data_IF_726449030559
#
_entry.id   IF_726449030559
#
_cell.length_a   1.000
_cell.length_b   1.000
_cell.length_c   1.000
_cell.angle_alpha   90.00
_cell.angle_beta   90.00
_cell.angle_gamma   90.00
#
_symmetry.space_group_name_H-M   'P 1'
#
loop_
_entity.id
_entity.type
_entity.pdbx_description
1 polymer ?
#
# COMPACT_ATOMS: atom_id res chain seq x y z
N UNK A 1 -8.47 -15.21 -24.92
CA UNK A 1 -7.70 -14.02 -24.32
C UNK A 1 -6.95 -14.27 -23.45
N UNK A 2 -5.52 -13.98 -22.77
CA UNK A 2 -4.61 -14.49 -21.73
C UNK A 2 -5.32 -14.25 -20.89
N UNK A 3 -5.42 -14.82 -19.76
CA UNK A 3 -6.04 -14.11 -18.64
C UNK A 3 -4.74 -13.60 -17.63
N UNK A 4 -5.36 -12.32 -17.19
CA UNK A 4 -4.62 -11.35 -16.51
C UNK A 4 -4.33 -11.27 -15.38
N UNK A 5 -3.28 -12.64 -14.58
CA UNK A 5 -2.74 -13.02 -13.49
C UNK A 5 -2.30 -11.94 -13.03
N UNK A 6 -2.45 -11.77 -12.07
CA UNK A 6 -2.13 -10.33 -11.08
C UNK A 6 -0.89 -11.23 -10.32
N UNK A 7 0.39 -10.36 -10.15
CA UNK A 7 2.00 -10.66 -9.83
C UNK A 7 2.09 -9.85 -8.34
N UNK A 8 2.12 -8.91 -8.43
CA UNK A 8 2.52 -8.10 -7.14
C UNK A 8 1.78 -6.92 -7.19
N UNK A 9 1.55 -6.46 -5.60
CA UNK A 9 1.59 -4.72 -5.30
C UNK A 9 2.93 -4.12 -4.89
N UNK A 10 2.84 -3.11 -5.75
CA UNK A 10 4.38 -1.95 -5.19
C UNK A 10 3.37 -1.02 -4.20
N UNK A 11 3.74 -1.09 -2.82
CA UNK A 11 3.57 0.17 -2.63
C UNK A 11 4.55 1.31 -2.12
N UNK A 12 3.91 2.44 -2.79
CA UNK A 12 4.81 3.78 -2.69
C UNK A 12 4.40 4.46 -1.17
N UNK A 13 5.37 4.53 -0.40
CA UNK A 13 5.76 5.86 0.45
C UNK A 13 6.21 6.90 0.19
N UNK A 14 5.52 7.67 1.00
CA UNK A 14 5.43 9.84 0.87
C UNK A 14 7.20 10.10 0.97
N UNK A 15 8.02 9.19 1.76
CA UNK A 15 9.30 9.01 1.86
C UNK A 15 10.21 8.53 0.36
N UNK A 16 9.64 8.05 -0.08
CA UNK A 16 10.09 7.68 -1.57
C UNK A 16 10.48 6.34 -1.52
N UNK A 17 10.42 5.49 -0.20
CA UNK A 17 10.75 4.07 -0.31
C UNK A 17 9.87 3.68 -1.17
N UNK A 18 10.09 2.42 -1.38
CA UNK A 18 9.12 1.51 -2.39
C UNK A 18 8.71 0.12 -1.49
N UNK A 19 7.80 -0.83 -1.59
CA UNK A 19 7.36 -2.22 -0.82
C UNK A 19 6.90 -3.13 -1.88
N UNK A 20 7.35 -3.91 -2.48
CA UNK A 20 7.16 -4.84 -3.22
C UNK A 20 6.74 -6.36 -2.81
N UNK A 21 5.18 -6.62 -2.81
CA UNK A 21 4.39 -7.91 -1.81
C UNK A 21 3.79 -8.49 -2.90
N UNK A 22 4.50 -9.81 -3.22
CA UNK A 22 4.03 -10.92 -4.11
C UNK A 22 2.55 -11.42 -3.76
N UNK A 23 1.99 -12.14 -5.11
CA UNK A 23 0.58 -12.60 -4.84
C UNK A 23 0.97 -13.82 -3.84
N UNK A 24 1.46 -14.33 -3.58
CA UNK A 24 2.21 -15.82 -2.88
C UNK A 24 2.05 -15.28 -1.18
N UNK A 25 2.51 -13.96 -1.09
CA UNK A 25 2.85 -13.21 0.10
C UNK A 25 1.66 -12.66 0.88
N UNK A 26 0.33 -12.46 -0.35
CA UNK A 26 -0.96 -11.56 -0.13
C UNK A 26 -1.86 -13.53 0.66
N UNK A 27 -2.85 -12.50 1.54
CA UNK A 27 -3.59 -13.32 1.80
C UNK A 27 -4.91 -13.07 1.38
N UNK A 28 -5.46 -12.15 1.62
CA UNK A 28 -6.41 -11.11 1.26
C UNK A 28 -5.70 -9.42 0.70
N UNK A 29 -6.74 -9.25 -0.46
CA UNK A 29 -6.53 -7.53 -0.81
C UNK A 29 -8.12 -7.23 -1.03
N UNK A 30 -8.54 -5.78 -0.52
CA UNK A 30 -9.88 -5.32 -0.94
C UNK A 30 -9.36 -3.72 -1.31
N UNK A 31 -9.75 -3.17 -2.46
CA UNK A 31 -9.55 -1.98 -2.79
C UNK A 31 -10.96 -1.62 -3.22
N UNK A 32 -11.86 -0.54 -2.60
CA UNK A 32 -13.36 -0.27 -2.31
C UNK A 32 -13.38 0.92 -3.40
N UNK A 33 -14.13 0.90 -4.23
CA UNK A 33 -14.28 2.27 -5.39
C UNK A 33 -13.45 3.03 -5.83
N UNK A 34 -12.80 2.22 -6.73
CA UNK A 34 -11.59 2.28 -7.56
C UNK A 34 -12.69 3.59 -9.03
N UNK A 35 -11.98 4.60 -8.82
CA UNK A 35 -12.97 5.52 -9.85
C UNK A 35 -11.45 6.66 -11.00
N UNK A 36 -12.15 6.31 -11.89
CA UNK A 36 -11.26 7.40 -12.90
C UNK A 36 -11.50 9.18 -12.39
N UNK A 37 -10.26 9.50 -12.07
CA UNK A 37 -10.27 11.11 -12.16
C UNK A 37 -9.31 11.61 -13.01
N UNK A 38 -9.96 12.93 -13.66
CA UNK A 38 -8.36 13.59 -14.21
C UNK A 38 -8.68 14.92 -13.71
N UNK A 39 -7.15 15.02 -13.75
CA UNK A 39 -6.53 16.09 -12.48
C UNK A 39 -4.87 16.24 -12.94
N UNK A 40 -4.31 17.45 -11.97
CA UNK A 40 -3.07 17.99 -12.06
C UNK A 40 -2.28 17.25 -10.78
N UNK A 41 -1.36 16.28 -11.01
CA UNK A 41 -0.67 15.78 -9.70
C UNK A 41 0.46 17.16 -9.35
N UNK A 42 0.50 17.63 -8.41
CA UNK A 42 1.82 18.72 -7.90
C UNK A 42 2.11 19.70 -8.98
N UNK A 43 0.75 20.40 -9.26
CA UNK A 43 0.78 21.19 -10.84
C UNK A 43 1.09 20.96 -12.09
N UNK A 44 1.49 19.63 -12.07
CA UNK A 44 1.85 19.09 -13.64
C UNK A 44 0.75 19.31 -14.24
N UNK A 45 1.22 18.16 -15.54
CA UNK A 45 0.02 18.31 -16.75
C UNK A 45 -1.13 17.30 -16.02
N UNK A 46 -2.37 17.61 -16.92
CA UNK A 46 -3.77 16.62 -16.65
C UNK A 46 -3.45 15.57 -16.90
N UNK A 47 -3.42 14.32 -15.97
CA UNK A 47 -3.11 13.10 -16.15
C UNK A 47 -4.49 12.22 -15.70
N UNK A 48 -4.62 10.97 -16.01
CA UNK A 48 -5.42 10.08 -15.24
C UNK A 48 -4.89 9.68 -14.11
N UNK A 49 -6.01 9.72 -13.07
CA UNK A 49 -5.37 8.81 -11.79
C UNK A 49 -6.64 8.17 -11.52
N UNK A 50 -6.32 7.55 -10.78
CA UNK A 50 -7.01 5.99 -10.15
C UNK A 50 -7.54 6.08 -8.22
N UNK A 51 -7.84 7.17 -8.14
CA UNK A 51 -8.27 7.05 -6.21
C UNK A 51 -9.32 6.06 -5.77
N UNK A 52 -9.00 5.50 -4.66
CA UNK A 52 -9.71 4.45 -4.57
C UNK A 52 -10.60 5.56 -3.15
N UNK A 53 -11.99 4.83 -2.93
CA UNK A 53 -12.20 5.23 -1.25
C UNK A 53 -11.67 4.49 -0.11
N UNK A 54 -11.25 3.55 -0.43
CA UNK A 54 -10.70 2.24 1.01
C UNK A 54 -9.80 1.39 0.35
N UNK A 55 -9.11 1.09 1.58
CA UNK A 55 -8.23 0.08 1.07
C UNK A 55 -7.67 -1.20 2.16
N UNK A 56 -7.86 -2.22 2.18
CA UNK A 56 -7.43 -3.21 3.29
C UNK A 56 -6.78 -4.32 2.59
N UNK A 57 -5.64 -5.09 3.44
CA UNK A 57 -4.87 -6.25 2.87
C UNK A 57 -4.38 -7.13 4.21
N UNK A 58 -4.16 -8.43 3.70
CA UNK A 58 -3.59 -8.69 4.91
C UNK A 58 -2.53 -9.76 4.19
N UNK A 59 -1.21 -9.32 4.96
CA UNK A 59 -0.22 -9.54 4.14
C UNK A 59 0.57 -10.64 5.29
N UNK A 60 1.34 -11.92 4.65
CA UNK A 60 1.72 -13.26 5.06
C UNK A 60 3.24 -12.63 5.52
N UNK A 61 3.83 -13.41 6.77
CA UNK A 61 5.59 -12.98 7.41
C UNK A 61 5.97 -13.08 6.51
N UNK A 62 5.72 -13.88 5.29
CA UNK A 62 7.02 -13.95 4.04
C UNK A 62 7.52 -12.88 3.61
N UNK A 63 6.43 -11.65 3.36
CA UNK A 63 6.94 -10.29 2.94
C UNK A 63 7.58 -9.68 3.84
N UNK A 64 7.95 -9.75 4.83
CA UNK A 64 8.38 -9.29 5.90
C UNK A 64 10.09 -8.83 4.95
N UNK A 65 10.74 -9.61 4.55
CA UNK A 65 11.63 -9.39 4.30
C UNK A 65 11.94 -7.76 3.33
N UNK A 66 13.00 -7.51 3.27
CA UNK A 66 13.84 -6.80 2.27
C UNK A 66 14.29 -6.71 1.37
N UNK A 67 14.02 -6.63 0.47
CA UNK A 67 14.47 -6.91 -1.09
C UNK A 67 15.25 -5.77 -1.07
N UNK A 68 16.28 -6.27 -1.72
CA UNK A 68 17.63 -5.38 -1.21
C UNK A 68 17.76 -4.43 -2.63
N UNK A 69 17.42 -4.11 -3.23
CA UNK A 69 16.64 -3.17 -4.37
C UNK A 69 15.97 -1.97 -3.92
N UNK A 70 15.06 -2.05 -2.92
CA UNK A 70 14.15 -1.25 -2.93
C UNK A 70 14.40 -0.30 -1.56
N UNK A 71 15.39 0.09 -0.77
CA UNK A 71 14.69 0.83 0.38
C UNK A 71 16.70 1.12 0.57
N UNK A 72 16.62 2.81 1.31
CA UNK A 72 17.42 3.56 2.12
C UNK A 72 17.90 2.81 3.22
N UNK A 73 19.60 2.79 3.75
CA UNK A 73 19.87 2.09 4.93
C UNK A 73 19.27 1.53 6.33
N UNK A 74 18.48 2.39 6.57
CA UNK A 74 17.48 2.44 7.59
C UNK A 74 16.36 1.73 7.89
N UNK A 75 16.05 1.07 7.09
CA UNK A 75 14.45 -0.04 6.79
C UNK A 75 15.22 -1.26 6.84
N UNK A 76 16.21 -1.43 6.46
CA UNK A 76 16.92 -2.83 6.96
C UNK A 76 16.69 -3.15 8.04
N UNK A 77 17.23 -2.96 9.35
CA UNK A 77 16.98 -3.26 10.18
C UNK A 77 15.83 -3.48 11.12
N UNK A 78 14.92 -2.82 10.70
CA UNK A 78 13.40 -3.15 11.42
C UNK A 78 12.55 -4.15 10.13
N UNK A 79 12.59 -4.80 9.59
CA UNK A 79 11.32 -5.23 8.16
C UNK A 79 10.41 -4.15 8.08
N UNK A 80 9.78 -4.61 6.42
CA UNK A 80 8.87 -3.82 6.10
C UNK A 80 7.55 -3.77 7.09
N UNK A 81 7.44 -4.90 7.72
CA UNK A 81 6.29 -5.02 8.70
C UNK A 81 6.26 -4.01 9.49
N UNK A 82 7.42 -3.42 10.18
CA UNK A 82 7.60 -2.63 11.60
C UNK A 82 7.75 -1.63 10.68
N UNK A 83 8.26 -1.64 9.40
CA UNK A 83 8.23 -0.29 8.96
C UNK A 83 6.57 0.51 9.16
N UNK A 84 5.72 -0.84 8.01
CA UNK A 84 4.77 -0.11 7.64
C UNK A 84 3.55 0.03 9.48
N UNK A 85 3.84 -0.40 10.42
CA UNK A 85 3.47 -0.18 11.52
C UNK A 85 3.74 1.36 12.03
N UNK A 86 5.23 1.48 11.78
CA UNK A 86 5.86 2.85 12.71
C UNK A 86 5.75 3.75 11.91
N UNK A 87 5.20 3.62 10.45
CA UNK A 87 5.24 4.95 9.82
C UNK A 87 3.83 5.05 8.60
N UNK A 88 2.85 5.92 9.07
CA UNK A 88 1.68 5.55 8.69
C UNK A 88 1.76 6.50 7.08
N UNK A 89 2.85 5.98 6.23
CA UNK A 89 2.87 7.28 5.20
C UNK A 89 2.84 6.30 3.57
N UNK A 90 1.81 5.40 3.44
CA UNK A 90 1.51 5.01 1.84
C UNK A 90 0.79 5.65 1.44
N UNK A 91 1.69 6.09 0.32
CA UNK A 91 0.63 7.37 -0.30
C UNK A 91 -0.38 6.07 -1.47
N UNK A 92 0.42 5.46 -2.41
CA UNK A 92 -0.40 5.14 -3.44
C UNK A 92 0.14 3.34 -3.05
N UNK A 93 -0.22 2.67 -4.48
CA UNK A 93 0.21 1.28 -4.79
C UNK A 93 0.02 0.96 -6.35
N UNK A 94 1.00 0.55 -6.48
CA UNK A 94 0.95 -0.45 -7.89
C UNK A 94 0.31 -1.99 -8.39
N UNK A 95 -0.93 -1.76 -9.05
CA UNK A 95 -1.38 -3.31 -9.22
C UNK A 95 -0.57 -4.06 -10.24
N UNK A 96 0.06 -4.84 -10.10
CA UNK A 96 0.84 -5.53 -11.51
C UNK A 96 0.60 -6.95 -11.86
N UNK A 97 -0.28 -6.70 -13.36
CA UNK A 97 -0.24 -7.94 -13.62
C UNK A 97 0.42 -8.51 -14.79
N UNK A 98 1.64 -7.80 -15.34
CA UNK A 98 1.94 -8.50 -16.04
C UNK A 98 3.47 -7.45 -16.11
N UNK A 99 4.85 -7.69 -15.16
CA UNK A 99 5.78 -6.93 -15.14
C UNK A 99 6.58 -6.62 -16.72
N UNK A 100 6.30 -7.69 -17.02
CA UNK A 100 7.26 -7.87 -18.29
C UNK A 100 6.50 -6.66 -19.31
N UNK A 101 5.25 -7.13 -19.39
CA UNK A 101 4.69 -5.95 -20.32
C UNK A 101 4.56 -4.87 -19.67
N UNK A 102 4.68 -4.13 -18.54
CA UNK A 102 4.62 -2.62 -18.15
C UNK A 102 3.15 -2.46 -17.90
N UNK A 103 2.58 -3.77 -17.64
CA UNK A 103 0.76 -3.23 -17.12
C UNK A 103 0.69 -3.55 -15.82
N UNK A 104 0.45 -2.51 -15.43
CA UNK A 104 0.13 -1.85 -13.85
C UNK A 104 -1.07 -0.79 -14.23
N UNK A 105 -1.61 -0.87 -12.60
CA UNK A 105 -2.63 0.01 -12.59
C UNK A 105 -2.15 0.73 -11.46
N UNK A 106 -1.91 2.41 -11.07
CA UNK A 106 -1.69 3.13 -10.11
C UNK A 106 -2.85 3.28 -9.06
N UNK A 107 -3.16 3.21 -8.45
CA UNK A 107 -4.40 3.63 -6.90
C UNK A 107 -3.93 4.17 -6.34
N UNK A 108 -4.31 5.32 -6.30
CA UNK A 108 -4.30 6.33 -4.93
C UNK A 108 -5.42 6.23 -3.79
N UNK A 109 -4.15 6.34 -2.39
CA UNK A 109 -5.23 6.05 -1.28
C UNK A 109 -5.85 7.65 -0.89
N UNK A 110 -6.87 7.03 0.01
CA UNK A 110 -7.60 8.19 0.56
C UNK A 110 -6.16 9.05 1.28
N UNK A 111 -6.21 10.54 1.72
CA UNK A 111 -5.11 10.59 2.33
C UNK A 111 -5.87 11.77 3.13
N UNK A 112 -4.97 11.90 4.66
CA UNK A 112 -4.99 13.34 5.01
C UNK A 112 -3.98 13.36 6.15
N UNK A 113 -3.56 14.48 6.07
CA UNK A 113 -1.95 14.95 6.42
C UNK A 113 -2.40 14.89 8.34
N UNK A 114 -1.74 13.84 9.28
CA UNK A 114 -1.60 13.54 10.82
C UNK A 114 -0.90 14.59 11.29
N UNK A 115 0.51 14.71 10.54
CA UNK A 115 1.57 15.55 11.85
C UNK A 115 2.23 16.70 10.94
N UNK A 116 2.78 17.32 11.28
CA UNK A 116 3.33 18.41 10.73
C UNK A 116 4.47 18.07 9.47
N UNK A 117 5.19 17.43 9.26
CA UNK A 117 5.68 17.08 8.45
C UNK A 117 5.45 16.51 6.71
N UNK A 118 4.35 16.46 6.93
CA UNK A 118 2.92 15.88 5.48
C UNK A 118 3.49 14.44 5.46
N UNK A 119 4.13 13.53 6.14
CA UNK A 119 4.07 12.25 5.51
C UNK A 119 2.75 11.57 6.07
N UNK A 120 2.60 11.43 7.75
CA UNK A 120 2.01 10.58 7.93
C UNK A 120 0.27 10.91 7.82
N UNK A 121 -0.19 10.08 7.12
CA UNK A 121 -1.66 9.59 6.79
C UNK A 121 -2.40 9.11 8.00
N UNK A 122 -3.43 9.98 8.12
CA UNK A 122 -4.25 10.05 9.52
C UNK A 122 -5.11 8.76 9.24
N UNK A 123 -5.64 8.20 8.38
CA UNK A 123 -6.56 7.18 6.99
C UNK A 123 -5.61 5.98 7.62
N UNK A 124 -4.64 5.65 7.46
CA UNK A 124 -3.83 4.64 7.98
C UNK A 124 -3.22 4.44 8.97
N UNK A 125 -4.42 2.65 9.27
CA UNK A 125 -3.79 2.20 10.18
C UNK A 125 -3.23 0.69 9.57
N UNK A 126 -2.19 0.24 10.79
CA UNK A 126 -1.77 -1.12 10.54
C UNK A 126 -1.33 -1.77 11.83
N UNK A 127 -1.56 -3.11 11.87
CA UNK A 127 -1.33 -4.14 13.08
C UNK A 127 -0.50 -5.00 12.79
N UNK A 128 0.50 -5.62 13.29
CA UNK A 128 0.91 -6.94 13.01
C UNK A 128 -0.16 -8.07 14.43
N UNK A 129 -0.48 -8.84 13.69
CA UNK A 129 -1.33 -10.05 14.76
C UNK A 129 -0.26 -10.64 15.49
N UNK A 130 -0.96 -11.77 16.27
CA UNK A 130 0.15 -12.94 16.69
C UNK A 130 0.52 -14.24 16.42
N UNK A 131 -0.36 -14.60 15.06
CA UNK A 131 0.06 -15.04 13.75
C UNK A 131 1.04 -14.82 13.24
N UNK A 132 1.46 -13.37 13.10
CA UNK A 132 2.58 -12.86 12.31
C UNK A 132 2.32 -11.83 11.07
N UNK A 133 1.05 -12.09 10.98
CA UNK A 133 0.84 -11.62 9.83
C UNK A 133 0.28 -10.01 10.07
N UNK A 134 0.27 -9.23 8.83
CA UNK A 134 0.24 -7.70 8.75
C UNK A 134 -0.68 -6.99 8.16
N UNK A 135 -1.67 -6.39 8.62
CA UNK A 135 -2.88 -5.79 8.10
C UNK A 135 -2.42 -4.78 8.37
N UNK A 136 -3.27 -3.91 7.09
CA UNK A 136 -3.38 -2.72 6.75
C UNK A 136 -4.74 -2.37 6.13
N UNK A 137 -5.31 -1.04 6.96
CA UNK A 137 -6.25 -0.54 6.06
C UNK A 137 -6.21 1.30 6.44
N UNK A 138 -6.37 1.48 4.69
CA UNK A 138 -6.69 3.08 4.37
C UNK A 138 -7.97 3.55 4.30
N UNK A 139 -8.75 4.17 4.97
CA UNK A 139 -10.04 4.53 5.07
C UNK A 139 -9.95 5.98 6.19
N UNK A 140 -11.04 6.73 5.86
CA UNK A 140 -11.55 7.55 6.48
C UNK A 140 -12.58 7.45 7.56
N UNK A 141 -13.13 6.17 7.88
CA UNK A 141 -14.23 5.87 8.58
C UNK A 141 -13.75 4.73 9.55
N UNK A 142 -12.83 4.07 8.99
CA UNK A 142 -12.61 2.50 9.50
C UNK A 142 -11.11 2.26 9.90
N UNK A 143 -10.73 1.36 10.81
CA UNK A 143 -9.36 1.32 11.55
C UNK A 143 -9.24 -0.37 10.88
N UNK A 144 -8.12 -0.71 11.38
CA UNK A 144 -7.24 -2.15 11.15
C UNK A 144 -8.54 -3.24 12.79
N UNK A 145 -8.40 -2.12 13.52
CA UNK A 145 -9.64 -2.80 14.50
C UNK A 145 -11.01 -2.82 14.42
N UNK A 146 -11.38 -1.94 13.43
CA UNK A 146 -13.00 -1.96 13.07
C UNK A 146 -13.05 -3.49 11.83
N UNK A 147 -12.36 -3.25 10.89
CA UNK A 147 -12.41 -4.18 9.93
C UNK A 147 -11.79 -5.16 10.15
N UNK A 148 -10.73 -5.90 11.21
CA UNK A 148 -10.27 -7.18 11.50
C UNK A 148 -10.32 -6.91 12.99
N UNK A 149 -11.30 -7.69 13.44
CA UNK A 149 -12.00 -7.05 15.45
C UNK A 149 -10.96 -8.66 15.70
N UNK A 150 -10.65 -9.33 15.42
CA UNK A 150 -10.12 -10.86 15.91
C UNK A 150 -8.69 -11.24 15.77
N UNK A 151 -8.03 -10.27 15.60
CA UNK A 151 -6.45 -10.50 15.57
C UNK A 151 -5.64 -10.18 16.53
#
# INVERSE_FOLDING_TARGET
>A
MAEHVFEQLVFHFRNGDEWTVQHDELADVWISRVTTSYGRIHGGQIQEIHPCKSFKVEILPEADHVKSSDINTGSLEMGMFGRATKYQDIEKMDLVFDAEAKKQVQIYFPFKQKDPSGLDNEYQTSKLAKNGHLYIVIDAQHTVDDEYPRI
#
